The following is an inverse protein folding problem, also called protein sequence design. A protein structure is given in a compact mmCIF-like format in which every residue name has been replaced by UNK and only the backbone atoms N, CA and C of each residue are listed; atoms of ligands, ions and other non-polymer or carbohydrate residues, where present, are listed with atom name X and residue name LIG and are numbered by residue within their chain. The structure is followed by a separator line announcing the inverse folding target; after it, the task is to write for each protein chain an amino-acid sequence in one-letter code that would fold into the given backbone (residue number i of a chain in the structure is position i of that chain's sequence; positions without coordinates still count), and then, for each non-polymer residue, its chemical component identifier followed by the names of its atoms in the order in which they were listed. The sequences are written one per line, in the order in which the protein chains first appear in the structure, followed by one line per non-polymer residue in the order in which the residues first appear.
data_IF_206760636203
#
_entry.id   IF_206760636203
#
_cell.length_a   1.000
_cell.length_b   1.000
_cell.length_c   1.000
_cell.angle_alpha   90.00
_cell.angle_beta   90.00
_cell.angle_gamma   90.00
#
_symmetry.space_group_name_H-M   'P 1'
#
loop_
_entity.id
_entity.type
_entity.pdbx_description
1 polymer ?
#
# COMPACT_ATOMS: atom_id res chain seq x y z
N UNK A 1 -26.12 -5.08 -2.95
CA UNK A 1 -25.23 -6.35 -2.57
C UNK A 1 -24.07 -6.11 -1.87
N UNK A 2 -24.25 -6.57 -0.53
CA UNK A 2 -23.32 -6.01 0.31
C UNK A 2 -21.94 -6.15 0.44
N UNK A 3 -21.38 -5.22 -0.22
CA UNK A 3 -19.88 -4.74 -0.02
C UNK A 3 -19.18 -5.07 1.50
N UNK A 4 -19.23 -5.98 2.19
CA UNK A 4 -18.45 -6.30 3.02
C UNK A 4 -16.86 -6.91 2.64
N UNK A 5 -16.24 -6.03 2.32
CA UNK A 5 -14.68 -6.51 2.47
C UNK A 5 -14.41 -6.66 3.33
N UNK A 6 -13.78 -8.27 2.97
CA UNK A 6 -13.03 -8.71 4.51
C UNK A 6 -11.66 -8.73 4.20
N UNK A 7 -11.55 -7.70 5.16
CA UNK A 7 -9.97 -6.85 4.87
C UNK A 7 -9.19 -7.29 6.06
N UNK A 8 -7.89 -8.37 5.79
CA UNK A 8 -6.72 -8.20 6.42
C UNK A 8 -5.69 -7.57 6.59
N UNK A 9 -5.65 -7.15 7.81
CA UNK A 9 -4.24 -6.27 7.91
C UNK A 9 -3.15 -6.59 8.67
N UNK A 10 -1.88 -6.17 7.98
CA UNK A 10 -0.79 -6.98 8.65
C UNK A 10 0.30 -6.12 8.06
N UNK A 11 1.46 -6.20 9.05
CA UNK A 11 2.63 -5.87 8.62
C UNK A 11 3.44 -6.01 7.43
N UNK A 12 3.07 -7.54 7.29
CA UNK A 12 3.27 -8.44 6.14
C UNK A 12 4.64 -9.16 6.05
N UNK A 13 4.97 -9.71 7.25
CA UNK A 13 6.35 -10.59 7.55
C UNK A 13 5.50 -12.41 7.41
N UNK A 14 4.79 -12.25 8.07
CA UNK A 14 4.20 -13.67 7.72
C UNK A 14 2.67 -13.76 6.86
N UNK A 15 2.61 -12.93 6.24
CA UNK A 15 1.67 -13.02 5.25
C UNK A 15 1.83 -14.34 4.34
N UNK A 16 3.29 -14.10 3.67
CA UNK A 16 3.09 -15.70 2.62
C UNK A 16 2.83 -16.98 3.30
N UNK A 17 2.53 -17.41 4.75
CA UNK A 17 2.27 -18.63 4.94
C UNK A 17 0.72 -18.26 5.09
N UNK A 18 0.09 -17.03 5.58
CA UNK A 18 -1.14 -17.07 5.88
C UNK A 18 -2.36 -17.00 4.77
N UNK A 19 -1.58 -16.62 3.62
CA UNK A 19 -2.20 -16.10 2.09
C UNK A 19 -3.20 -17.33 1.85
N UNK A 20 -3.14 -19.11 2.27
CA UNK A 20 -4.36 -19.83 1.43
C UNK A 20 -5.48 -19.99 2.71
N UNK A 21 -4.84 -19.40 3.73
CA UNK A 21 -6.02 -19.34 4.98
C UNK A 21 -7.00 -18.05 5.47
N UNK A 22 -6.33 -17.25 4.73
CA UNK A 22 -6.72 -15.82 4.12
C UNK A 22 -8.11 -16.02 3.18
N UNK A 23 -7.56 -16.90 1.88
CA UNK A 23 -8.48 -16.60 0.97
C UNK A 23 -9.59 -18.00 1.13
N UNK A 24 -9.24 -19.01 2.05
CA UNK A 24 -10.07 -19.51 2.70
C UNK A 24 -11.37 -19.20 3.41
N UNK A 25 -10.99 -18.08 4.15
CA UNK A 25 -12.18 -17.31 5.04
C UNK A 25 -12.82 -16.35 3.78
N UNK A 26 -12.42 -16.26 2.91
CA UNK A 26 -13.26 -14.95 2.55
C UNK A 26 -12.59 -14.21 1.95
N UNK A 27 -11.46 -13.87 2.81
CA UNK A 27 -10.68 -12.62 2.83
C UNK A 27 -10.75 -11.85 1.05
N UNK A 28 -10.69 -10.85 1.09
CA UNK A 28 -10.89 -10.54 -0.20
C UNK A 28 -9.93 -9.19 -0.56
N UNK A 29 -9.31 -8.30 0.62
CA UNK A 29 -7.92 -7.16 0.67
C UNK A 29 -7.63 -7.37 1.77
N UNK A 30 -5.88 -7.41 1.33
CA UNK A 30 -4.82 -7.28 2.31
C UNK A 30 -4.70 -5.54 2.25
N UNK A 31 -4.68 -5.82 3.76
CA UNK A 31 -3.77 -3.74 3.79
C UNK A 31 -2.45 -4.38 4.46
N UNK A 32 -1.17 -4.29 3.87
CA UNK A 32 0.06 -4.15 4.51
C UNK A 32 0.71 -2.66 4.78
N UNK A 33 1.01 -2.61 5.62
CA UNK A 33 1.98 -1.61 6.52
C UNK A 33 2.61 -1.43 6.12
N UNK A 34 3.58 -0.66 5.06
CA UNK A 34 5.20 -0.56 4.65
C UNK A 34 5.37 0.88 4.17
N UNK A 35 6.72 0.74 5.27
CA UNK A 35 7.07 2.67 5.19
C UNK A 35 7.63 2.89 4.49
N UNK A 36 8.99 2.14 3.76
CA UNK A 36 9.95 2.40 2.63
C UNK A 36 10.01 0.60 1.77
N UNK A 37 10.46 0.79 0.82
CA UNK A 37 11.27 -0.36 -0.35
C UNK A 37 12.32 -0.19 -0.21
N UNK A 38 13.32 0.71 0.71
CA UNK A 38 14.55 0.52 0.56
C UNK A 38 14.68 -0.82 2.02
N UNK A 39 15.32 -1.77 1.32
CA UNK A 39 16.06 -2.74 2.58
C UNK A 39 16.71 -2.43 3.35
N UNK A 40 17.74 -1.59 3.36
CA UNK A 40 18.54 -1.16 4.92
C UNK A 40 17.55 -0.22 5.72
N UNK A 41 16.67 0.65 5.10
CA UNK A 41 15.86 1.63 6.01
C UNK A 41 14.75 0.95 6.41
N UNK A 42 14.11 -0.36 5.78
CA UNK A 42 13.53 -1.28 6.49
C UNK A 42 13.83 -1.91 8.01
N UNK A 43 15.05 -2.56 7.36
CA UNK A 43 15.83 -3.36 8.64
C UNK A 43 16.23 -2.30 9.80
N UNK A 44 16.65 -1.09 9.34
CA UNK A 44 16.87 0.35 10.52
C UNK A 44 15.87 0.56 11.25
N UNK A 45 14.52 0.26 10.30
CA UNK A 45 12.72 0.87 11.62
C UNK A 45 12.11 -0.20 11.91
N UNK A 46 12.56 -1.71 11.53
CA UNK A 46 11.41 -2.61 12.30
C UNK A 46 12.52 -3.85 12.96
N UNK A 47 13.30 -3.20 13.44
CA UNK A 47 14.10 -4.28 15.36
C UNK A 47 14.90 -5.18 13.96
N UNK A 48 15.33 -5.16 12.99
CA UNK A 48 16.09 -5.98 11.98
C UNK A 48 15.55 -6.90 11.52
N UNK A 49 14.02 -6.54 10.73
CA UNK A 49 13.80 -7.40 9.91
C UNK A 49 14.14 -7.36 8.93
N UNK A 50 13.91 -8.18 7.57
CA UNK A 50 14.31 -8.09 6.70
C UNK A 50 12.90 -7.57 5.69
N UNK A 51 12.68 -7.10 4.92
CA UNK A 51 11.78 -6.56 3.85
C UNK A 51 11.29 -7.80 2.76
N UNK A 52 12.34 -8.57 2.61
CA UNK A 52 11.76 -9.50 1.39
C UNK A 52 11.46 -10.40 1.82
N UNK A 53 10.12 -10.89 2.91
CA UNK A 53 9.09 -11.45 3.54
C UNK A 53 7.94 -10.84 3.10
N UNK A 54 7.86 -9.54 3.38
CA UNK A 54 6.88 -8.77 3.13
C UNK A 54 6.61 -8.88 1.62
N UNK A 55 7.36 -8.32 0.78
CA UNK A 55 7.54 -8.57 -0.66
C UNK A 55 7.00 -9.94 -1.20
N UNK A 56 7.51 -11.21 -0.40
CA UNK A 56 7.28 -12.43 -1.04
C UNK A 56 5.94 -12.86 -0.46
N UNK A 57 5.34 -11.90 0.42
CA UNK A 57 3.74 -12.24 1.22
C UNK A 57 2.45 -11.10 -0.01
N UNK A 58 2.90 -10.34 -0.45
CA UNK A 58 2.51 -9.43 -1.48
C UNK A 58 2.20 -9.73 -2.55
N UNK A 59 3.29 -10.85 -3.05
CA UNK A 59 3.39 -11.52 -4.73
C UNK A 59 2.65 -12.77 -4.08
N UNK A 60 2.56 -13.66 -3.34
CA UNK A 60 1.86 -14.62 -3.07
C UNK A 60 0.33 -13.81 -3.03
N UNK A 61 -0.30 -12.84 -1.95
CA UNK A 61 -1.63 -12.43 -2.33
C UNK A 61 -2.14 -11.83 -3.65
N UNK A 62 -1.26 -11.88 -4.24
CA UNK A 62 -1.38 -10.83 -5.44
C UNK A 62 -1.40 -12.61 -6.58
N UNK A 63 -1.02 -13.18 -6.37
CA UNK A 63 -0.79 -14.73 -7.34
C UNK A 63 -2.42 -15.40 -6.69
N UNK A 64 -2.79 -15.20 -5.71
CA UNK A 64 -3.82 -15.74 -5.11
C UNK A 64 -5.40 -14.87 -5.59
N UNK A 65 -5.43 -13.44 -6.47
CA UNK A 65 -6.24 -12.16 -6.36
C UNK A 65 -6.90 -11.80 -5.50
N UNK A 66 -5.94 -11.94 -4.53
CA UNK A 66 -6.10 -10.51 -3.21
C UNK A 66 -5.81 -9.29 -3.85
N UNK A 67 -7.08 -8.42 -3.43
CA UNK A 67 -6.68 -7.01 -3.63
C UNK A 67 -5.80 -6.60 -2.65
N UNK A 68 -4.76 -5.78 -2.93
CA UNK A 68 -3.72 -5.14 -2.14
C UNK A 68 -3.58 -4.02 -2.57
N UNK A 69 -3.39 -3.45 -1.01
CA UNK A 69 -3.52 -1.97 -0.01
C UNK A 69 -2.36 -1.32 0.45
N UNK A 70 -1.21 -0.91 -0.08
CA UNK A 70 0.30 -0.74 1.04
C UNK A 70 -0.41 0.52 2.01
N UNK A 71 -0.66 0.84 2.94
CA UNK A 71 -0.62 1.72 4.14
C UNK A 71 0.53 2.29 4.44
N UNK A 72 1.13 3.42 3.71
CA UNK A 72 2.29 4.34 3.57
C UNK A 72 2.50 5.27 4.78
N UNK A 73 3.56 5.14 6.01
CA UNK A 73 3.73 6.51 7.25
C UNK A 73 4.94 6.55 6.58
N UNK A 74 5.16 7.75 5.52
CA UNK A 74 6.32 8.22 5.48
C UNK A 74 7.50 9.00 6.33
N UNK A 75 8.57 9.43 6.95
CA UNK A 75 8.99 10.19 7.74
C UNK A 75 9.92 11.09 6.49
N UNK A 76 9.93 12.79 7.21
CA UNK A 76 10.48 13.90 6.31
C UNK A 76 12.21 13.32 6.71
N UNK A 77 13.02 13.02 5.92
CA UNK A 77 14.32 13.25 6.04
C UNK A 77 15.00 11.70 6.07
N UNK A 78 13.88 10.77 6.30
CA UNK A 78 13.81 9.42 6.29
C UNK A 78 13.36 8.51 4.83
N UNK A 79 12.28 8.44 4.90
CA UNK A 79 11.65 7.92 3.35
C UNK A 79 10.90 8.81 2.72
N UNK A 80 11.08 10.04 2.73
CA UNK A 80 10.16 11.14 1.95
C UNK A 80 10.94 10.95 0.28
N UNK A 81 11.91 10.49 0.00
CA UNK A 81 12.16 10.20 -0.98
C UNK A 81 11.70 9.36 -2.03
N UNK A 82 11.07 8.71 -0.91
CA UNK A 82 10.37 7.19 -2.03
C UNK A 82 9.32 7.47 -1.95
N UNK A 83 8.48 8.79 -2.21
CA UNK A 83 6.99 8.97 -2.45
C UNK A 83 6.96 8.49 -3.83
N UNK A 84 7.88 8.95 -4.54
CA UNK A 84 7.71 8.40 -5.97
C UNK A 84 7.97 6.68 -6.77
N UNK A 85 8.74 6.28 -5.82
CA UNK A 85 8.63 4.82 -5.89
C UNK A 85 7.27 4.06 -5.42
N UNK A 86 6.57 4.57 -4.61
CA UNK A 86 5.44 4.06 -4.29
C UNK A 86 4.37 4.30 -5.11
N UNK A 87 4.47 5.78 -5.50
CA UNK A 87 3.68 5.99 -7.37
C UNK A 87 4.16 5.22 -8.44
N UNK A 88 5.28 4.46 -8.35
CA UNK A 88 5.83 3.78 -10.06
C UNK A 88 5.26 2.39 -9.56
N UNK A 89 5.51 1.38 -8.42
CA UNK A 89 4.11 0.68 -7.90
C UNK A 89 3.13 0.71 -8.78
N UNK A 90 2.20 1.80 -8.53
CA UNK A 90 1.07 1.78 -9.84
C UNK A 90 1.10 1.73 -10.90
N UNK A 91 1.98 1.77 -11.63
CA UNK A 91 2.11 1.77 -13.47
C UNK A 91 2.14 -0.01 -13.06
N UNK A 92 2.25 -0.75 -12.95
CA UNK A 92 3.07 -1.97 -12.81
C UNK A 92 1.80 -3.08 -12.00
N UNK A 93 1.05 -2.36 -10.90
CA UNK A 93 0.37 -3.48 -9.94
C UNK A 93 -0.73 -2.45 -9.56
N UNK A 94 -2.53 -3.60 -9.67
CA UNK A 94 -3.27 -2.39 -9.58
C UNK A 94 -3.10 -2.71 -8.13
N UNK A 95 -2.31 -1.75 -7.34
CA UNK A 95 -2.34 -1.52 -5.52
C UNK A 95 -2.76 -0.62 -5.49
N UNK A 96 -3.67 -0.32 -4.03
CA UNK A 96 -4.30 1.23 -3.26
C UNK A 96 -3.06 1.25 -2.90
N UNK A 97 -2.25 2.10 -3.15
CA UNK A 97 -1.03 3.12 -2.16
C UNK A 97 -1.82 4.21 -2.11
N UNK A 98 -2.19 4.32 -0.23
CA UNK A 98 -2.39 5.12 0.62
C UNK A 98 -1.85 5.45 1.61
N UNK A 99 -1.33 6.67 1.22
CA UNK A 99 -0.29 7.73 2.44
C UNK A 99 -1.00 8.25 3.75
N UNK A 100 -0.76 7.35 5.13
CA UNK A 100 -0.83 8.08 6.27
C UNK A 100 -0.58 9.35 6.58
N UNK A 101 -1.11 10.01 7.76
CA UNK A 101 -1.33 11.65 7.81
C UNK A 101 0.28 11.64 8.96
N UNK A 102 1.40 11.68 7.95
CA UNK A 102 2.48 11.35 9.11
C UNK A 102 3.53 12.78 8.18
N UNK A 103 3.04 12.83 6.88
CA UNK A 103 3.66 13.98 6.56
C UNK A 103 2.61 14.75 5.77
N UNK A 104 2.65 16.45 5.90
CA UNK A 104 1.62 17.19 5.12
C UNK A 104 1.75 16.48 3.49
N UNK A 105 0.06 15.93 3.02
CA UNK A 105 -0.52 15.74 2.01
C UNK A 105 -0.02 16.63 0.84
N UNK A 106 0.03 17.89 0.89
CA UNK A 106 0.42 19.03 0.26
C UNK A 106 1.51 18.69 -0.29
N UNK A 107 3.02 18.48 0.47
CA UNK A 107 3.93 17.84 0.05
C UNK A 107 4.32 16.64 -0.90
N UNK A 108 3.41 15.78 -0.63
CA UNK A 108 3.38 14.28 -1.09
C UNK A 108 2.73 14.53 -2.69
N UNK A 109 1.33 15.53 -2.47
CA UNK A 109 0.55 15.58 -3.71
C UNK A 109 1.27 16.64 -4.74
N UNK A 110 2.19 17.44 -4.69
CA UNK A 110 3.08 18.22 -5.16
C UNK A 110 4.33 17.97 -5.99
N UNK A 111 4.62 16.68 -5.71
CA UNK A 111 5.33 15.71 -6.29
C UNK A 111 4.45 14.65 -7.34
N UNK A 112 3.33 14.97 -7.50
CA UNK A 112 2.73 14.29 -8.55
C UNK A 112 1.61 14.96 -9.14
N UNK A 113 1.93 16.32 -9.45
CA UNK A 113 1.12 16.96 -9.84
C UNK A 113 -0.16 16.84 -11.15
N UNK A 114 0.04 15.48 -11.79
CA UNK A 114 -1.06 14.79 -12.66
C UNK A 114 -2.22 14.15 -11.92
N UNK A 115 -2.24 14.09 -10.34
CA UNK A 115 -3.20 13.25 -9.80
C UNK A 115 -4.52 13.52 -10.16
N UNK A 116 -5.75 12.74 -10.65
CA UNK A 116 -7.21 13.20 -10.50
C UNK A 116 -7.97 12.60 -9.61
N UNK A 117 -8.44 13.08 -8.82
CA UNK A 117 -9.59 12.52 -8.24
C UNK A 117 -10.46 11.31 -8.66
N UNK A 118 -11.02 10.42 -7.84
CA UNK A 118 -11.55 9.48 -8.26
C UNK A 118 -13.05 9.18 -7.82
N UNK A 119 -14.26 9.29 -8.18
CA UNK A 119 -15.72 8.81 -7.79
C UNK A 119 -16.10 8.11 -6.64
N UNK A 120 -14.65 7.53 -6.47
CA UNK A 120 -14.88 5.84 -5.13
C UNK A 120 -14.56 6.33 -4.08
N UNK A 121 -15.55 7.04 -3.25
CA UNK A 121 -15.86 7.09 -1.98
C UNK A 121 -15.04 5.67 -1.02
N UNK A 122 -14.04 5.79 -0.67
CA UNK A 122 -13.39 4.78 1.11
C UNK A 122 -14.50 5.51 1.57
N UNK A 123 -14.76 5.40 2.78
CA UNK A 123 -15.39 6.29 3.84
C UNK A 123 -14.13 7.52 4.40
N UNK A 124 -13.40 6.82 4.73
CA UNK A 124 -11.93 7.61 5.14
C UNK A 124 -10.77 7.97 4.46
N UNK A 125 -10.94 7.45 3.11
CA UNK A 125 -9.89 7.90 2.04
C UNK A 125 -10.18 8.49 0.47
N UNK A 126 -9.46 9.55 0.68
CA UNK A 126 -9.66 10.04 -0.91
C UNK A 126 -8.86 9.84 -1.86
N UNK A 127 -9.58 8.94 -2.84
CA UNK A 127 -8.84 8.03 -3.83
C UNK A 127 -8.41 8.97 -4.82
N UNK A 128 -7.00 8.90 -5.84
CA UNK A 128 -6.98 9.32 -6.85
C UNK A 128 -6.18 8.27 -7.70
N UNK A 129 -6.29 8.92 -9.21
CA UNK A 129 -5.63 8.06 -10.28
C UNK A 129 -4.73 8.94 -10.64
N UNK A 130 -3.39 8.38 -10.81
CA UNK A 130 -2.21 9.17 -11.75
C UNK A 130 -2.40 8.96 -13.54
N UNK A 131 -2.11 9.45 -14.43
CA UNK A 131 -2.34 9.49 -15.73
C UNK A 131 -1.27 7.90 -15.91
N UNK A 132 -2.00 6.64 -16.86
CA UNK A 132 -1.27 6.10 -16.99
C UNK A 132 -1.21 4.56 -16.25
N UNK A 133 -1.18 4.99 -15.14
CA UNK A 133 -1.35 4.17 -13.73
C UNK A 133 -2.70 3.01 -14.03
N UNK A 134 -2.23 1.49 -13.31
CA UNK A 134 -3.57 0.58 -13.39
C UNK A 134 -3.90 0.41 -11.70
N UNK A 135 -3.02 1.08 -10.68
CA UNK A 135 -3.70 1.33 -9.51
C UNK A 135 -3.61 2.80 -8.90
N UNK A 136 -3.83 2.47 -7.94
CA UNK A 136 -4.49 4.19 -6.95
C UNK A 136 -3.52 4.36 -6.67
N UNK A 137 -3.57 5.71 -6.20
CA UNK A 137 -3.47 6.21 -4.89
C UNK A 137 -4.53 7.22 -3.58
N UNK A 138 -3.67 6.62 -2.86
CA UNK A 138 -4.93 6.95 -1.74
C UNK A 138 -4.34 8.09 -0.67
N UNK A 139 -5.08 9.06 0.22
CA UNK A 139 -4.54 9.45 1.34
C UNK A 139 -6.15 9.73 2.32
N UNK A 140 -5.71 8.92 3.54
CA UNK A 140 -6.48 8.70 4.55
C UNK A 140 -6.96 10.34 5.10
N UNK A 141 -8.29 10.25 5.26
CA UNK A 141 -8.67 11.41 6.14
C UNK A 141 -8.68 11.67 7.08
#
# INVERSE_FOLDING_TARGET
MDNNKNIYVTDGQDLAEKVEELVESGVTDVTVNVNTLNYTRYQKSHDGLELHPVIDGINKAVGKKLHIRLAVGLQEGFSDDEILDFLQLTFQHKYDIVFMPTMPYEKIKAKMPALRETEQEFEDVEMYKYPGSVGRIGFLK
#
